data_IF_172884466421
#
_entry.id   IF_172884466421
#
_cell.length_a   1.000
_cell.length_b   1.000
_cell.length_c   1.000
_cell.angle_alpha   90.00
_cell.angle_beta   90.00
_cell.angle_gamma   90.00
#
_symmetry.space_group_name_H-M   'P 1'
#
loop_
_entity.id
_entity.type
_entity.pdbx_description
1 polymer ?
#
# COMPACT_ATOMS: atom_id res chain seq x y z
N UNK A 1 -15.65 16.71 28.25
CA UNK A 1 -15.25 17.67 27.56
C UNK A 1 -15.72 17.14 25.81
N UNK A 2 -16.82 17.47 25.30
CA UNK A 2 -17.08 16.73 24.50
C UNK A 2 -16.49 17.20 23.08
N UNK A 3 -16.78 16.14 22.19
CA UNK A 3 -16.25 16.23 20.98
C UNK A 3 -16.99 16.83 19.98
N UNK A 4 -16.39 17.97 19.06
CA UNK A 4 -17.29 18.37 17.93
C UNK A 4 -17.63 17.14 16.98
N UNK A 5 -18.97 17.33 16.47
CA UNK A 5 -19.28 16.30 15.76
C UNK A 5 -19.35 16.88 13.89
N UNK A 6 -18.29 17.56 13.71
CA UNK A 6 -18.29 17.75 12.07
C UNK A 6 -17.10 17.92 11.74
N UNK A 7 -15.77 16.36 11.72
CA UNK A 7 -15.06 15.77 11.27
C UNK A 7 -15.50 14.75 10.45
N UNK A 8 -16.70 14.22 10.05
CA UNK A 8 -17.32 13.07 9.59
C UNK A 8 -17.04 12.87 8.35
N UNK A 9 -16.96 13.98 7.59
CA UNK A 9 -15.83 13.51 5.68
C UNK A 9 -15.05 13.88 5.42
N UNK A 10 -14.53 13.61 4.33
CA UNK A 10 -13.18 14.07 3.98
C UNK A 10 -11.41 12.86 4.32
N UNK A 11 -11.57 12.05 4.26
CA UNK A 11 -10.01 11.19 4.83
C UNK A 11 -10.13 10.49 3.00
N UNK A 12 -9.96 10.87 2.13
CA UNK A 12 -9.76 9.91 0.57
C UNK A 12 -8.14 8.81 1.03
N UNK A 13 -8.66 7.87 0.76
CA UNK A 13 -7.79 6.43 1.28
C UNK A 13 -6.76 7.11 0.36
N UNK A 14 -5.34 7.62 1.19
CA UNK A 14 -4.11 8.02 0.20
C UNK A 14 -3.03 7.08 0.41
N UNK A 15 -2.72 6.55 0.12
CA UNK A 15 -1.41 5.16 0.06
C UNK A 15 -0.76 5.48 1.81
N UNK A 16 -1.30 4.51 2.61
CA UNK A 16 -0.36 4.09 4.08
C UNK A 16 1.13 3.64 3.35
N UNK A 17 1.66 4.26 2.90
CA UNK A 17 2.85 4.21 3.30
C UNK A 17 3.18 5.11 4.51
N UNK A 18 3.36 4.53 5.83
CA UNK A 18 3.58 4.76 7.23
C UNK A 18 4.65 5.00 7.34
N UNK A 19 5.14 6.63 6.34
CA UNK A 19 5.80 7.44 7.19
C UNK A 19 5.26 7.98 8.38
N UNK A 20 5.25 7.42 9.33
CA UNK A 20 4.93 8.10 10.93
C UNK A 20 5.93 9.50 10.56
N UNK A 21 6.03 10.60 10.76
CA UNK A 21 6.41 11.53 11.21
C UNK A 21 5.87 11.68 12.26
N UNK A 22 6.47 11.60 13.27
CA UNK A 22 6.61 11.87 14.51
C UNK A 22 6.41 13.31 14.69
N UNK A 23 5.21 13.71 15.16
CA UNK A 23 5.04 15.06 15.99
C UNK A 23 4.97 14.73 17.60
N UNK A 24 6.35 15.98 18.37
CA UNK A 24 5.87 15.68 19.66
C UNK A 24 4.82 16.20 20.56
N UNK A 25 3.92 15.82 21.17
CA UNK A 25 3.09 16.24 22.32
C UNK A 25 3.64 16.76 23.12
N UNK A 26 3.62 18.11 23.08
CA UNK A 26 4.33 19.09 24.26
C UNK A 26 3.30 18.40 25.27
N UNK A 27 4.24 18.55 26.17
CA UNK A 27 2.82 18.38 27.72
C UNK A 27 3.30 19.54 28.04
N UNK A 28 1.97 19.94 28.73
CA UNK A 28 1.58 21.82 29.08
C UNK A 28 2.73 21.71 30.45
N UNK A 29 3.44 22.46 30.09
CA UNK A 29 3.90 23.85 31.37
C UNK A 29 3.98 25.12 30.64
N UNK A 30 3.59 25.63 31.76
CA UNK A 30 3.17 27.41 31.54
C UNK A 30 4.26 28.19 31.10
N UNK A 31 4.07 28.40 29.50
CA UNK A 31 4.96 29.74 29.18
C UNK A 31 4.12 30.55 28.98
N UNK A 32 5.17 31.66 29.49
CA UNK A 32 4.58 33.31 29.65
C UNK A 32 3.78 33.43 27.98
N UNK A 33 3.69 34.75 27.52
CA UNK A 33 3.16 35.10 26.48
C UNK A 33 4.53 35.02 25.31
N UNK A 34 4.61 34.14 24.32
CA UNK A 34 5.65 33.64 23.67
C UNK A 34 4.93 34.35 22.20
N UNK A 35 5.43 35.40 21.70
CA UNK A 35 5.46 36.20 20.76
C UNK A 35 7.02 35.15 19.93
N UNK A 36 6.08 34.65 19.17
CA UNK A 36 7.00 34.49 17.61
C UNK A 36 5.52 33.62 17.05
N UNK A 37 5.02 34.33 15.80
CA UNK A 37 4.60 33.68 14.78
C UNK A 37 5.86 33.39 14.17
N UNK A 38 5.83 32.23 13.55
CA UNK A 38 6.67 31.32 12.84
C UNK A 38 5.92 31.67 11.45
N UNK A 39 5.81 33.10 10.82
CA UNK A 39 5.41 33.51 9.84
C UNK A 39 5.78 32.36 8.71
N UNK A 40 5.56 31.54 7.37
CA UNK A 40 5.62 30.73 6.55
C UNK A 40 6.85 31.89 5.54
N UNK A 41 8.09 31.91 6.16
CA UNK A 41 9.16 32.44 5.24
C UNK A 41 8.97 31.98 3.91
N UNK A 42 8.11 32.89 2.86
CA UNK A 42 8.35 32.72 1.62
C UNK A 42 9.66 32.19 0.79
N UNK A 43 9.67 30.89 0.00
CA UNK A 43 10.59 30.44 -0.49
C UNK A 43 11.88 30.96 -1.16
N UNK A 44 13.11 31.63 -0.76
CA UNK A 44 13.60 31.93 -1.52
C UNK A 44 15.17 31.81 -2.92
N UNK A 45 14.68 32.28 -4.08
CA UNK A 45 15.70 31.74 -5.43
C UNK A 45 16.82 30.61 -4.60
N UNK A 46 17.61 31.41 -3.69
CA UNK A 46 18.64 30.45 -3.05
C UNK A 46 17.84 28.58 -2.47
N UNK A 47 16.95 29.49 -1.77
CA UNK A 47 16.59 27.96 -1.31
C UNK A 47 15.71 27.45 -2.08
N UNK A 48 14.89 27.41 -3.10
CA UNK A 48 14.57 26.86 -4.34
C UNK A 48 15.75 26.30 -5.05
N UNK A 49 16.70 26.62 -5.51
CA UNK A 49 18.46 25.91 -5.95
C UNK A 49 18.83 25.26 -5.22
N UNK A 50 18.58 25.37 -3.82
CA UNK A 50 19.40 24.15 -3.01
C UNK A 50 18.68 22.98 -2.76
N UNK A 51 17.30 23.32 -2.67
CA UNK A 51 16.33 22.07 -2.81
C UNK A 51 16.55 21.06 -3.82
N UNK A 52 16.43 22.16 -5.07
CA UNK A 52 16.26 21.23 -6.37
C UNK A 52 18.19 20.53 -6.86
N UNK A 53 18.91 21.05 -6.19
CA UNK A 53 20.35 20.53 -6.44
C UNK A 53 20.23 18.97 -5.60
N UNK A 54 19.73 18.63 -4.17
CA UNK A 54 19.71 18.20 -3.54
C UNK A 54 18.75 17.27 -3.88
N UNK A 55 17.34 17.33 -4.34
CA UNK A 55 16.78 16.25 -5.53
C UNK A 55 17.57 15.91 -6.47
N UNK A 56 17.90 16.58 -7.16
CA UNK A 56 19.01 15.88 -8.03
C UNK A 56 19.81 14.86 -7.39
N UNK A 57 20.83 15.04 -6.51
CA UNK A 57 21.35 14.41 -6.29
C UNK A 57 20.57 12.71 -5.69
N UNK A 58 19.78 13.01 -5.31
CA UNK A 58 18.91 12.33 -4.49
C UNK A 58 18.31 11.25 -5.69
N UNK A 59 17.73 11.80 -6.63
CA UNK A 59 17.07 10.83 -7.91
C UNK A 59 18.40 10.58 -8.53
N UNK A 60 19.82 11.15 -8.58
CA UNK A 60 21.01 10.20 -9.60
C UNK A 60 21.31 8.95 -8.81
N UNK A 61 21.63 9.34 -7.37
CA UNK A 61 22.06 8.58 -6.43
C UNK A 61 20.82 7.07 -5.84
N UNK A 62 19.60 7.39 -5.69
CA UNK A 62 19.34 6.68 -4.80
C UNK A 62 18.05 6.04 -5.73
N UNK A 63 17.22 6.64 -7.12
CA UNK A 63 16.56 6.01 -8.04
C UNK A 63 16.83 4.67 -8.50
N UNK A 64 15.78 3.45 -8.50
CA UNK A 64 15.91 2.30 -8.88
C UNK A 64 16.41 2.31 -10.39
N UNK A 65 16.32 3.21 -11.02
CA UNK A 65 16.98 2.73 -12.56
C UNK A 65 17.85 4.22 -12.76
N UNK A 66 19.25 4.01 -12.75
CA UNK A 66 20.72 4.81 -13.01
C UNK A 66 20.44 5.81 -13.72
N UNK A 67 19.96 5.68 -14.84
CA UNK A 67 19.69 6.43 -16.15
C UNK A 67 19.09 7.30 -15.85
N UNK A 68 17.63 6.87 -15.67
CA UNK A 68 16.27 7.43 -15.47
C UNK A 68 16.57 8.53 -14.41
N UNK A 69 17.16 8.33 -13.02
CA UNK A 69 17.48 9.16 -12.35
C UNK A 69 18.32 10.07 -12.42
N UNK A 70 19.14 9.89 -13.33
CA UNK A 70 20.03 10.58 -14.13
C UNK A 70 19.22 12.29 -15.39
N UNK A 71 18.59 11.91 -15.73
CA UNK A 71 17.62 12.16 -16.56
C UNK A 71 16.71 13.12 -15.99
N UNK A 72 16.06 12.64 -14.22
CA UNK A 72 15.10 13.47 -13.88
C UNK A 72 16.13 14.77 -13.33
N UNK A 73 16.95 14.28 -13.13
CA UNK A 73 17.75 15.26 -12.02
C UNK A 73 18.30 16.24 -13.30
N UNK A 74 18.49 15.64 -14.22
CA UNK A 74 18.78 17.06 -15.21
C UNK A 74 17.88 17.41 -15.43
N UNK A 75 16.67 17.02 -15.73
CA UNK A 75 15.35 17.67 -16.59
C UNK A 75 14.84 18.86 -15.02
N UNK A 76 15.08 18.65 -13.71
CA UNK A 76 14.38 19.54 -12.83
C UNK A 76 15.45 20.80 -12.48
N UNK A 77 16.54 21.02 -12.95
CA UNK A 77 17.90 22.13 -13.15
C UNK A 77 17.48 22.27 -14.09
N UNK A 78 17.13 21.94 -15.34
CA UNK A 78 16.85 22.51 -17.04
C UNK A 78 15.72 23.42 -16.30
N UNK A 79 14.34 23.19 -15.66
CA UNK A 79 13.53 23.91 -14.93
C UNK A 79 13.44 25.21 -14.17
N UNK A 80 15.08 24.70 -13.43
CA UNK A 80 15.23 25.58 -12.16
C UNK A 80 15.79 26.97 -12.96
N UNK A 81 17.13 26.40 -14.05
CA UNK A 81 17.61 27.31 -14.72
C UNK A 81 16.83 28.22 -16.01
N UNK A 82 15.48 27.61 -16.24
CA UNK A 82 14.49 28.48 -17.56
C UNK A 82 13.59 29.44 -16.21
N UNK A 83 13.76 29.28 -14.79
CA UNK A 83 13.28 30.26 -14.27
C UNK A 83 11.44 29.52 -13.58
N UNK A 84 11.42 28.55 -14.30
CA UNK A 84 10.12 27.91 -14.18
C UNK A 84 9.69 28.14 -12.33
N UNK A 85 10.18 27.89 -11.51
CA UNK A 85 10.50 27.83 -10.02
C UNK A 85 10.19 29.51 -9.37
N UNK A 86 10.45 30.38 -10.53
CA UNK A 86 10.28 31.76 -9.59
C UNK A 86 9.41 32.64 -9.02
N UNK A 87 8.38 32.48 -9.61
CA UNK A 87 6.71 32.74 -8.85
C UNK A 87 6.28 32.36 -7.61
N UNK A 88 6.98 30.82 -7.85
CA UNK A 88 6.35 30.37 -6.42
C UNK A 88 7.29 30.28 -4.95
N UNK A 89 5.81 30.84 -4.20
CA UNK A 89 6.42 31.11 -2.87
C UNK A 89 6.04 30.42 -1.41
N UNK A 90 5.42 29.54 -2.25
CA UNK A 90 5.07 28.53 -0.64
C UNK A 90 5.46 26.45 -1.05
N UNK A 91 5.87 26.24 -0.09
CA UNK A 91 6.38 25.16 0.25
C UNK A 91 5.60 23.87 -0.80
N UNK A 92 4.11 24.05 -0.82
CA UNK A 92 3.34 23.05 -1.17
C UNK A 92 3.57 22.88 -2.72
N UNK A 93 3.39 24.44 -2.66
CA UNK A 93 3.14 24.55 -4.42
C UNK A 93 4.32 24.38 -5.15
N UNK A 94 5.30 24.58 -4.74
CA UNK A 94 7.02 23.79 -5.28
C UNK A 94 7.35 22.78 -4.97
N UNK A 95 6.59 21.99 -4.24
CA UNK A 95 6.71 20.10 -3.99
C UNK A 95 5.34 20.10 -5.11
N UNK A 96 4.41 20.22 -5.35
CA UNK A 96 3.14 20.08 -6.34
C UNK A 96 4.12 20.51 -7.99
N UNK A 97 4.93 21.44 -8.24
CA UNK A 97 5.64 21.73 -8.87
C UNK A 97 6.70 20.73 -9.70
N UNK A 98 7.35 20.61 -8.52
CA UNK A 98 8.68 19.58 -9.08
C UNK A 98 7.84 17.84 -8.85
N UNK A 99 7.08 17.55 -8.14
CA UNK A 99 6.37 16.36 -8.49
C UNK A 99 5.88 16.79 -10.05
N UNK A 100 5.40 17.59 -10.91
CA UNK A 100 4.68 17.78 -11.54
C UNK A 100 5.59 17.54 -13.17
N UNK A 101 6.46 18.05 -12.59
CA UNK A 101 7.79 18.34 -13.66
C UNK A 101 8.94 17.25 -13.67
N UNK A 102 9.15 16.43 -12.57
CA UNK A 102 9.32 15.01 -12.36
C UNK A 102 8.71 13.90 -13.16
N UNK A 103 7.10 13.82 -13.06
CA UNK A 103 6.11 12.76 -13.83
C UNK A 103 6.19 13.22 -15.24
N UNK A 104 6.30 14.80 -16.13
CA UNK A 104 6.71 14.62 -17.16
C UNK A 104 8.11 13.92 -17.70
N UNK A 105 9.22 14.55 -16.95
CA UNK A 105 10.31 13.99 -17.30
C UNK A 105 10.25 12.07 -17.26
N UNK A 106 10.11 11.56 -16.46
CA UNK A 106 9.65 9.89 -16.38
C UNK A 106 8.45 9.85 -15.49
N UNK A 107 7.14 9.22 -16.24
CA UNK A 107 6.31 8.95 -15.23
C UNK A 107 6.68 7.66 -14.54
N UNK A 108 6.31 7.94 -13.26
CA UNK A 108 6.37 6.65 -11.97
C UNK A 108 5.32 7.45 -10.68
N UNK A 109 4.29 6.60 -10.75
CA UNK A 109 3.25 7.19 -9.90
C UNK A 109 3.98 6.92 -8.56
N UNK A 110 4.86 6.55 -8.08
CA UNK A 110 5.34 6.05 -6.72
C UNK A 110 6.08 7.44 -6.38
N UNK A 111 6.65 8.06 -7.73
CA UNK A 111 7.70 9.22 -7.42
C UNK A 111 6.99 10.46 -6.97
N UNK A 112 6.99 11.11 -5.57
CA UNK A 112 6.73 12.18 -5.48
C UNK A 112 7.53 13.27 -4.55
N UNK A 113 7.38 14.79 -4.18
CA UNK A 113 7.52 15.54 -3.76
C UNK A 113 6.58 16.17 -2.68
N UNK A 114 6.70 15.97 -1.55
CA UNK A 114 5.67 16.18 -0.54
C UNK A 114 6.13 17.39 0.31
N UNK A 115 5.42 18.05 0.80
CA UNK A 115 5.21 19.25 1.83
C UNK A 115 4.87 18.55 3.07
N UNK A 116 6.05 18.32 4.19
CA UNK A 116 5.91 17.89 5.25
C UNK A 116 6.87 19.32 6.51
N UNK A 117 6.31 19.71 7.07
CA UNK A 117 6.38 20.91 8.07
C UNK A 117 7.49 20.30 8.61
N UNK A 118 8.64 20.55 9.09
CA UNK A 118 9.82 20.05 9.91
C UNK A 118 10.27 18.59 9.50
N UNK A 119 10.80 18.73 8.17
CA UNK A 119 11.16 17.05 7.41
C UNK A 119 11.93 16.32 8.25
N UNK A 120 11.81 15.08 8.54
CA UNK A 120 12.79 14.78 9.72
C UNK A 120 13.95 14.41 8.69
N UNK A 121 14.49 13.73 9.41
CA UNK A 121 15.83 13.25 8.74
C UNK A 121 16.14 12.55 8.04
N UNK A 122 16.87 12.12 7.18
CA UNK A 122 16.73 10.75 6.36
C UNK A 122 17.02 9.51 6.96
N UNK A 123 16.40 8.15 6.75
CA UNK A 123 16.78 7.37 8.00
C UNK A 123 17.21 6.48 6.86
N UNK A 124 18.22 5.42 7.47
CA UNK A 124 18.16 3.96 6.39
C UNK A 124 17.36 2.96 5.91
N UNK A 125 17.20 2.61 4.94
CA UNK A 125 15.99 2.01 4.36
C UNK A 125 15.91 0.95 5.37
N UNK A 126 14.87 0.46 5.67
CA UNK A 126 14.41 -0.79 6.60
C UNK A 126 15.17 -1.60 6.06
N UNK A 127 15.92 -2.80 6.78
CA UNK A 127 16.33 -4.16 5.99
C UNK A 127 15.39 -5.03 6.72
N UNK A 128 15.53 -6.11 6.10
CA UNK A 128 14.72 -7.63 6.48
C UNK A 128 14.85 -7.86 8.32
N UNK A 129 16.30 -7.43 8.41
CA UNK A 129 17.17 -7.67 9.64
C UNK A 129 17.45 -6.98 10.48
N UNK A 130 16.98 -5.77 10.42
CA UNK A 130 16.54 -4.58 11.21
C UNK A 130 15.24 -3.76 11.59
N UNK A 131 14.92 -4.40 13.23
CA UNK A 131 13.62 -3.78 13.59
C UNK A 131 13.36 -2.30 13.67
N UNK A 132 12.15 -1.72 13.43
CA UNK A 132 12.00 -0.52 13.77
C UNK A 132 11.96 -0.30 15.27
N UNK A 133 12.96 1.15 15.25
CA UNK A 133 12.80 1.60 16.96
C UNK A 133 11.99 1.29 17.34
N UNK A 134 12.61 1.54 18.88
CA UNK A 134 11.26 0.95 20.41
C UNK A 134 10.20 2.39 20.55
N UNK A 135 10.78 3.58 20.08
CA UNK A 135 9.85 4.53 19.85
C UNK A 135 8.82 4.66 18.88
N UNK A 136 9.41 4.62 17.60
CA UNK A 136 8.51 4.31 16.72
C UNK A 136 7.74 3.41 16.28
N UNK A 137 7.99 1.87 17.22
CA UNK A 137 6.97 0.76 16.92
C UNK A 137 6.11 1.17 18.20
N UNK A 138 6.52 1.53 18.73
CA UNK A 138 5.20 2.09 20.31
C UNK A 138 4.38 2.51 18.87
N UNK A 139 4.53 4.00 18.89
CA UNK A 139 3.29 4.52 17.92
C UNK A 139 2.77 3.75 16.56
N UNK A 140 3.27 3.00 16.23
CA UNK A 140 2.90 2.19 15.38
C UNK A 140 2.11 1.19 15.68
N UNK A 141 1.98 0.86 16.85
CA UNK A 141 1.06 -0.36 17.83
C UNK A 141 -0.01 0.58 18.23
N UNK A 142 0.23 2.17 18.98
CA UNK A 142 -0.72 2.94 19.03
C UNK A 142 -1.75 3.11 17.79
N UNK A 143 -1.20 3.47 16.71
CA UNK A 143 -1.76 3.85 15.68
C UNK A 143 -2.43 2.08 14.71
N UNK A 144 -1.72 1.27 15.35
CA UNK A 144 -2.06 0.01 14.53
C UNK A 144 -3.61 -0.72 15.22
N UNK A 145 -3.28 0.06 16.27
CA UNK A 145 -4.96 -0.68 17.47
C UNK A 145 -5.61 0.25 16.67
N UNK A 146 -5.49 1.17 16.85
CA UNK A 146 -6.88 2.59 16.54
C UNK A 146 -7.04 2.13 15.04
N UNK A 147 -6.44 1.55 14.24
CA UNK A 147 -7.04 0.87 12.76
C UNK A 147 -7.09 -0.36 12.74
N UNK A 148 -6.82 -1.00 14.10
CA UNK A 148 -7.34 -2.38 13.76
C UNK A 148 -6.23 -3.20 12.80
N UNK A 149 -5.22 -2.80 12.92
CA UNK A 149 -4.38 -3.10 11.76
C UNK A 149 -4.55 -3.34 10.52
N UNK A 150 -5.20 -2.65 10.09
CA UNK A 150 -5.87 -2.13 8.71
C UNK A 150 -6.94 -3.68 8.54
N UNK A 151 -7.13 -4.05 8.83
CA UNK A 151 -8.50 -5.38 9.32
C UNK A 151 -9.62 -4.29 9.76
N UNK A 152 -10.37 -4.20 8.53
CA UNK A 152 -11.81 -3.26 8.18
C UNK A 152 -12.70 -4.14 8.70
N UNK A 153 -12.61 -5.58 7.77
CA UNK A 153 -14.22 -6.02 8.21
C UNK A 153 -13.88 -7.81 8.18
N UNK A 154 -14.04 -8.48 9.09
CA UNK A 154 -13.88 -9.98 8.95
C UNK A 154 -16.11 -10.69 9.10
N UNK A 155 -16.27 -11.19 7.86
CA UNK A 155 -17.48 -11.38 7.58
C UNK A 155 -17.85 -13.34 7.06
N UNK A 156 -18.87 -13.85 7.65
CA UNK A 156 -19.08 -14.74 6.90
C UNK A 156 -20.56 -14.67 6.59
N UNK A 157 -20.39 -15.32 5.05
CA UNK A 157 -21.34 -14.61 4.10
C UNK A 157 -22.34 -16.02 3.71
N UNK A 158 -23.46 -15.85 3.45
CA UNK A 158 -24.03 -17.33 2.70
C UNK A 158 -23.87 -18.19 2.20
N UNK A 159 -23.40 -19.55 3.03
CA UNK A 159 -22.89 -20.75 2.06
C UNK A 159 -21.00 -21.03 2.53
N UNK A 160 -21.06 -19.83 3.54
CA UNK A 160 -19.76 -20.17 4.63
C UNK A 160 -18.70 -19.87 4.14
N UNK A 161 -18.81 -18.62 3.28
CA UNK A 161 -18.03 -17.96 2.25
C UNK A 161 -17.46 -16.69 3.49
N UNK A 162 -15.83 -16.60 3.51
CA UNK A 162 -15.25 -15.53 4.17
C UNK A 162 -15.33 -14.40 3.53
N UNK A 163 -15.71 -13.41 3.82
CA UNK A 163 -15.11 -11.76 3.65
C UNK A 163 -14.37 -11.26 4.38
N UNK A 164 -13.19 -10.75 4.25
CA UNK A 164 -12.02 -10.31 4.58
C UNK A 164 -11.75 -8.66 3.68
N UNK A 165 -11.84 -7.45 4.43
CA UNK A 165 -11.82 -6.63 3.72
C UNK A 165 -10.08 -5.66 4.50
N UNK A 166 -9.51 -5.98 3.70
CA UNK A 166 -7.77 -4.93 4.07
C UNK A 166 -7.57 -3.91 3.61
N UNK A 167 -7.50 -2.68 4.10
CA UNK A 167 -7.32 -1.28 3.60
C UNK A 167 -5.85 -1.33 3.79
N UNK A 168 -5.32 -2.17 4.04
CA UNK A 168 -3.09 -1.91 4.16
C UNK A 168 -3.19 -2.63 4.44
N UNK A 169 -1.54 -4.05 4.04
CA UNK A 169 -0.86 -4.45 4.53
C UNK A 169 0.03 -3.60 5.70
N UNK A 170 -0.50 -3.80 6.78
CA UNK A 170 0.23 -2.89 8.36
C UNK A 170 1.49 -3.44 8.24
N UNK A 171 2.63 -3.27 8.84
CA UNK A 171 3.66 -3.81 9.65
C UNK A 171 3.79 -4.93 9.72
N UNK A 172 4.91 -5.71 9.54
CA UNK A 172 4.48 -6.79 9.93
C UNK A 172 4.86 -7.51 11.36
N UNK A 173 5.82 -7.11 12.04
CA UNK A 173 6.10 -7.61 13.58
C UNK A 173 4.90 -7.00 14.72
N UNK A 174 4.30 -5.70 14.21
CA UNK A 174 3.30 -5.19 14.60
C UNK A 174 1.61 -6.04 14.72
N UNK A 175 1.74 -5.90 13.35
CA UNK A 175 0.08 -6.46 13.12
C UNK A 175 0.19 -8.07 12.69
N UNK A 176 1.30 -9.24 12.45
CA UNK A 176 0.91 -9.79 12.69
C UNK A 176 0.06 -10.85 13.20
N UNK A 177 0.29 -10.68 14.51
CA UNK A 177 -1.19 -10.98 15.65
C UNK A 177 -2.60 -11.43 15.08
N UNK A 178 -2.89 -9.72 14.79
CA UNK A 178 -4.22 -9.62 14.34
C UNK A 178 -4.79 -10.32 12.68
N UNK A 179 -3.35 -10.05 11.86
CA UNK A 179 -3.71 -10.93 10.75
C UNK A 179 -3.99 -12.51 10.82
N UNK A 180 -2.92 -12.68 11.79
CA UNK A 180 -3.42 -14.08 12.26
C UNK A 180 -4.81 -14.56 12.76
N UNK A 181 -5.26 -13.36 13.86
CA UNK A 181 -6.42 -14.04 14.33
C UNK A 181 -7.73 -13.84 12.94
N UNK A 182 -7.90 -12.65 11.97
CA UNK A 182 -8.60 -12.65 11.03
C UNK A 182 -8.65 -14.21 9.85
N UNK A 183 -7.10 -14.62 10.14
CA UNK A 183 -6.94 -15.61 9.22
C UNK A 183 -7.59 -16.90 9.70
N UNK A 184 -7.30 -17.03 11.51
CA UNK A 184 -8.10 -17.94 12.27
C UNK A 184 -9.71 -18.13 11.84
N UNK A 185 -10.39 -16.61 11.97
CA UNK A 185 -11.37 -16.95 11.70
C UNK A 185 -11.76 -17.43 10.37
N UNK A 186 -11.22 -16.67 9.50
CA UNK A 186 -11.74 -17.15 8.08
C UNK A 186 -10.92 -18.83 7.68
N UNK A 187 -10.80 -19.42 8.65
CA UNK A 187 -9.98 -21.04 8.48
C UNK A 187 -11.08 -21.71 7.75
N UNK A 188 -12.25 -21.84 8.64
CA UNK A 188 -13.46 -22.59 8.37
C UNK A 188 -14.60 -22.53 6.84
N UNK A 189 -13.82 -21.15 6.31
CA UNK A 189 -14.56 -20.83 5.05
C UNK A 189 -14.67 -21.93 4.19
N UNK A 190 -15.63 -21.93 3.37
CA UNK A 190 -15.79 -22.89 1.77
C UNK A 190 -15.11 -22.42 0.78
N UNK A 191 -15.13 -20.90 0.67
CA UNK A 191 -14.60 -20.36 -0.19
C UNK A 191 -13.92 -18.74 0.83
N UNK A 192 -13.21 -17.78 -0.04
CA UNK A 192 -12.92 -16.54 0.71
C UNK A 192 -12.65 -15.91 -0.23
N UNK A 193 -13.49 -14.85 0.32
CA UNK A 193 -13.38 -13.05 -0.63
C UNK A 193 -12.53 -12.39 -0.13
N UNK A 194 -11.08 -12.02 -0.30
CA UNK A 194 -10.45 -10.67 0.04
C UNK A 194 -10.75 -9.55 -0.74
N UNK A 195 -11.65 -8.30 -0.06
CA UNK A 195 -11.83 -7.12 -0.52
C UNK A 195 -10.29 -6.18 -0.51
N UNK A 196 -9.75 -6.09 -1.05
CA UNK A 196 -8.49 -5.45 -1.65
C UNK A 196 -8.55 -3.40 -2.48
N UNK A 197 -10.08 -3.42 -2.89
CA UNK A 197 -10.04 -2.25 -3.47
C UNK A 197 -10.17 -1.08 -3.01
N UNK A 198 -9.70 -0.95 -1.65
CA UNK A 198 -9.55 0.44 -1.21
C UNK A 198 -7.91 0.32 -0.59
N UNK A 199 -7.01 -0.76 -0.78
CA UNK A 199 -6.06 -1.10 -0.01
C UNK A 199 -4.95 -0.39 -0.86
N UNK A 200 -4.16 0.89 -0.27
CA UNK A 200 -3.04 1.70 -0.63
C UNK A 200 -1.83 0.83 -0.44
N UNK A 201 -1.30 -0.46 -0.42
CA UNK A 201 -0.21 -1.69 0.36
C UNK A 201 0.11 -1.55 1.25
N UNK A 202 1.52 -1.59 1.34
CA UNK A 202 2.18 -1.22 2.98
C UNK A 202 3.48 -2.57 2.76
N UNK A 203 3.30 -3.22 3.70
CA UNK A 203 4.88 -4.32 3.79
C UNK A 203 4.71 -5.60 3.48
N UNK A 204 5.96 -5.55 2.36
CA UNK A 204 5.63 -7.16 1.75
C UNK A 204 5.82 -7.92 2.67
N UNK A 205 6.47 -8.15 3.77
CA UNK A 205 6.23 -9.29 5.17
C UNK A 205 4.78 -9.89 5.53
N UNK A 206 3.68 -8.68 5.43
CA UNK A 206 2.79 -9.33 5.93
C UNK A 206 1.92 -9.41 4.53
N UNK A 207 2.20 -9.02 3.35
CA UNK A 207 1.84 -10.20 2.38
C UNK A 207 2.18 -10.80 1.93
N UNK A 208 3.27 -11.70 2.65
CA UNK A 208 4.11 -12.97 2.55
C UNK A 208 3.35 -14.09 3.39
N UNK A 209 2.77 -12.84 4.90
CA UNK A 209 2.28 -13.34 5.80
C UNK A 209 0.94 -14.41 5.50
N UNK A 210 0.21 -13.36 5.42
CA UNK A 210 -1.30 -13.40 5.08
C UNK A 210 -1.59 -14.72 3.41
N UNK A 211 -0.82 -14.29 2.44
CA UNK A 211 -0.57 -15.15 1.36
C UNK A 211 -0.07 -17.03 2.36
N UNK A 212 0.62 -16.85 3.11
CA UNK A 212 0.98 -18.42 3.56
C UNK A 212 -0.32 -19.13 4.11
N UNK A 213 -1.41 -18.51 4.38
CA UNK A 213 -2.76 -18.95 5.17
C UNK A 213 -3.40 -19.93 3.85
N UNK A 214 -3.16 -19.30 2.59
CA UNK A 214 -3.45 -19.85 1.22
C UNK A 214 -3.38 -20.53 0.57
N UNK A 215 -1.76 -21.18 1.21
CA UNK A 215 -0.73 -21.78 0.14
C UNK A 215 -0.51 -23.37 0.47
N UNK A 216 -1.65 -23.59 1.72
CA UNK A 216 -1.08 -25.14 1.83
C UNK A 216 0.42 -25.28 2.25
N UNK A 217 0.76 -26.71 2.81
CA UNK A 217 1.98 -26.88 3.08
C UNK A 217 3.32 -26.70 2.24
N UNK A 218 3.21 -25.85 0.96
CA UNK A 218 4.36 -25.52 -0.08
C UNK A 218 5.20 -24.11 0.63
N UNK A 219 6.06 -24.33 0.63
CA UNK A 219 6.76 -23.47 0.73
C UNK A 219 7.21 -22.79 -0.70
N UNK A 220 6.75 -21.62 -1.18
CA UNK A 220 6.74 -20.83 -2.15
C UNK A 220 7.61 -19.32 -2.10
N UNK A 221 8.21 -18.71 -3.65
CA UNK A 221 8.98 -18.00 -3.49
C UNK A 221 7.67 -17.15 -3.96
N UNK A 222 7.51 -15.96 -3.66
CA UNK A 222 6.15 -15.04 -3.79
C UNK A 222 6.89 -14.33 -4.56
N UNK A 223 8.16 -13.44 -4.18
CA UNK A 223 8.69 -12.20 -5.34
C UNK A 223 9.95 -11.90 -4.64
N UNK A 224 10.88 -11.08 -5.41
CA UNK A 224 12.01 -10.47 -4.99
C UNK A 224 11.90 -9.15 -5.19
N UNK A 225 12.14 -8.16 -4.25
CA UNK A 225 12.57 -6.92 -4.41
C UNK A 225 13.87 -6.51 -4.39
N UNK A 226 14.72 -5.98 -5.50
CA UNK A 226 15.85 -5.20 -5.62
C UNK A 226 15.58 -3.87 -5.58
N UNK A 227 16.97 -3.99 -4.66
CA UNK A 227 17.10 -2.35 -4.36
C UNK A 227 18.31 -2.00 -5.11
N UNK A 228 18.87 -0.80 -5.32
CA UNK A 228 19.63 -0.71 -6.90
C UNK A 228 20.92 -0.17 -5.54
N UNK A 229 20.92 1.11 -4.95
CA UNK A 229 21.82 1.77 -3.89
C UNK A 229 22.51 1.10 -3.21
N UNK A 230 21.91 0.15 -2.78
CA UNK A 230 22.40 -1.06 -1.77
C UNK A 230 22.86 -2.23 -2.63
N UNK A 231 22.89 -2.90 -3.89
CA UNK A 231 23.24 -3.84 -4.37
C UNK A 231 22.30 -5.33 -3.43
N UNK A 232 21.15 -5.02 -2.94
CA UNK A 232 20.87 -5.73 -2.62
C UNK A 232 19.30 -6.49 -2.61
N UNK A 233 19.27 -7.46 -3.04
CA UNK A 233 17.64 -8.54 -3.16
C UNK A 233 16.87 -8.90 -1.97
N UNK A 234 15.75 -8.53 -1.22
CA UNK A 234 15.20 -9.13 -0.31
C UNK A 234 14.24 -10.14 -1.35
N UNK A 235 13.95 -11.51 -0.95
CA UNK A 235 13.00 -12.23 -1.23
C UNK A 235 11.87 -12.40 -0.04
N UNK A 236 11.23 -12.63 -0.70
CA UNK A 236 10.15 -12.77 -0.04
C UNK A 236 9.54 -14.17 -0.18
N UNK A 237 8.83 -15.24 0.89
CA UNK A 237 8.55 -16.59 0.48
C UNK A 237 7.27 -16.65 1.52
N UNK A 238 6.57 -17.79 1.42
CA UNK A 238 5.42 -18.16 1.73
C UNK A 238 6.05 -18.97 3.27
N UNK A 239 5.93 -19.20 4.06
CA UNK A 239 5.82 -19.95 5.12
C UNK A 239 4.89 -21.04 5.81
N UNK A 240 5.11 -22.67 5.49
CA UNK A 240 3.90 -23.50 5.63
C UNK A 240 3.97 -23.40 7.13
N UNK A 241 4.27 -23.06 7.89
CA UNK A 241 4.58 -23.24 9.35
C UNK A 241 3.41 -21.90 10.04
N UNK A 242 2.79 -21.41 9.46
CA UNK A 242 1.78 -20.49 9.96
C UNK A 242 1.19 -20.58 10.91
N UNK A 243 0.81 -19.47 12.38
CA UNK A 243 0.27 -19.67 13.28
C UNK A 243 -0.93 -19.91 13.51
N UNK A 244 -2.01 -21.23 14.17
CA UNK A 244 -2.96 -21.49 13.72
C UNK A 244 -3.42 -22.32 12.62
N UNK A 245 -4.62 -21.81 11.83
CA UNK A 245 -5.34 -23.09 11.20
C UNK A 245 -4.88 -22.06 9.73
N UNK A 246 -4.41 -22.88 8.66
CA UNK A 246 -4.57 -22.23 7.35
C UNK A 246 -6.20 -22.92 7.03
N UNK A 247 -6.07 -21.65 6.31
CA UNK A 247 -7.46 -21.60 4.65
C UNK A 247 -7.55 -22.69 3.91
N UNK A 248 -5.85 -22.72 4.28
CA UNK A 248 -5.28 -24.41 2.62
C UNK A 248 -5.65 -23.77 1.36
N UNK A 249 -5.17 -24.99 0.47
CA UNK A 249 -4.75 -24.44 -0.86
C UNK A 249 -6.22 -24.61 -1.96
N UNK A 250 -7.00 -25.38 -1.88
CA UNK A 250 -7.50 -26.15 -2.36
C UNK A 250 -9.46 -25.62 -2.25
N UNK A 251 -9.33 -24.49 -1.42
CA UNK A 251 -10.85 -23.50 -1.19
C UNK A 251 -10.30 -22.20 -2.10
N UNK A 252 -11.28 -22.14 -3.07
CA UNK A 252 -11.44 -21.10 -4.18
C UNK A 252 -11.54 -19.75 -3.48
N UNK A 253 -10.33 -18.47 -3.78
CA UNK A 253 -10.05 -17.59 -3.26
C UNK A 253 -10.26 -16.30 -4.32
N UNK A 254 -11.74 -15.34 -4.09
CA UNK A 254 -11.59 -13.91 -5.05
C UNK A 254 -10.97 -13.26 -4.13
N UNK A 255 -10.33 -12.21 -5.30
CA UNK A 255 -9.67 -11.16 -4.92
C UNK A 255 -10.54 -10.17 -5.49
N UNK A 256 -11.14 -8.54 -4.94
CA UNK A 256 -11.27 -7.49 -5.28
C UNK A 256 -10.48 -6.61 -5.50
N UNK A 257 -10.38 -5.77 -6.57
CA UNK A 257 -9.38 -5.02 -6.84
C UNK A 257 -10.48 -3.62 -7.78
N UNK A 258 -9.49 -2.34 -7.59
CA UNK A 258 -10.09 -1.36 -8.04
C UNK A 258 -8.94 -0.35 -9.13
N UNK A 259 -9.16 0.28 -9.03
CA UNK A 259 -7.95 1.19 -9.77
C UNK A 259 -7.39 2.34 -8.67
N UNK A 260 -7.52 1.75 -7.12
CA UNK A 260 -6.78 2.71 -5.94
C UNK A 260 -6.42 1.01 -5.25
N UNK A 261 -6.23 -0.11 -5.71
CA UNK A 261 -5.81 -1.03 -4.93
C UNK A 261 -4.07 -0.56 -5.62
N UNK A 262 -3.23 -0.92 -5.00
CA UNK A 262 -2.17 -0.06 -5.36
C UNK A 262 -0.80 -0.61 -4.44
N UNK A 263 0.55 -0.81 -5.14
CA UNK A 263 1.94 -0.97 -4.25
C UNK A 263 1.64 -2.89 -3.41
N UNK A 264 1.86 -2.63 -2.47
CA UNK A 264 2.09 -3.93 -1.34
C UNK A 264 0.42 -4.93 -2.39
N UNK A 265 -0.86 -4.49 -2.32
CA UNK A 265 -1.54 -5.07 -2.38
C UNK A 265 -1.81 -5.23 -3.85
N UNK A 266 -0.94 -5.19 -4.54
CA UNK A 266 -0.84 -5.17 -6.06
C UNK A 266 0.19 -6.68 -6.06
N UNK A 267 1.01 -6.44 -5.23
CA UNK A 267 2.08 -7.14 -4.85
C UNK A 267 1.54 -8.43 -4.21
N UNK A 268 0.53 -9.13 -3.20
CA UNK A 268 -0.37 -10.18 -3.05
C UNK A 268 -1.06 -10.40 -4.22
N UNK A 269 -1.63 -9.32 -5.04
CA UNK A 269 -2.61 -9.89 -6.18
C UNK A 269 -2.17 -10.79 -7.27
N UNK A 270 -0.76 -9.98 -7.63
CA UNK A 270 -0.41 -10.63 -9.01
C UNK A 270 0.26 -11.73 -8.55
N UNK A 271 0.83 -11.40 -7.37
CA UNK A 271 2.35 -12.83 -7.30
C UNK A 271 1.21 -13.94 -7.38
N UNK A 272 -0.13 -14.35 -6.74
CA UNK A 272 -0.90 -14.95 -5.83
C UNK A 272 -1.74 -15.77 -7.36
N UNK A 273 -2.20 -14.23 -8.25
CA UNK A 273 -2.74 -14.75 -9.36
C UNK A 273 -1.55 -15.21 -10.63
N UNK A 274 -0.12 -15.22 -10.19
CA UNK A 274 0.56 -15.43 -11.28
C UNK A 274 0.71 -17.34 -11.19
N UNK A 275 1.02 -17.17 -10.02
CA UNK A 275 0.78 -18.92 -9.34
C UNK A 275 -0.61 -19.98 -9.67
N UNK A 276 -1.93 -18.95 -9.99
CA UNK A 276 -2.82 -19.52 -10.14
C UNK A 276 -3.52 -20.01 -8.95
N UNK A 277 -3.46 -19.39 -7.94
CA UNK A 277 -4.29 -19.36 -6.42
C UNK A 277 -5.30 -18.72 -5.97
N UNK A 278 -5.29 -17.11 -7.10
CA UNK A 278 -6.38 -16.52 -6.70
C UNK A 278 -7.04 -16.25 -8.02
N UNK A 279 -8.31 -15.59 -8.23
CA UNK A 279 -9.19 -15.18 -9.05
C UNK A 279 -9.08 -14.00 -9.00
N UNK A 280 -9.01 -12.95 -9.24
CA UNK A 280 -8.62 -11.39 -9.57
C UNK A 280 -10.25 -10.91 -10.18
N UNK A 281 -11.23 -10.18 -9.34
CA UNK A 281 -12.50 -9.38 -9.89
C UNK A 281 -12.93 -8.24 -9.49
N UNK A 282 -12.38 -7.68 -10.58
CA UNK A 282 -13.19 -6.12 -10.29
C UNK A 282 -12.15 -5.37 -11.81
N UNK A 283 -11.78 -4.10 -11.59
CA UNK A 283 -10.89 -3.26 -12.17
C UNK A 283 -9.47 -3.80 -12.19
N UNK A 284 -8.44 -3.20 -12.98
CA UNK A 284 -6.83 -3.18 -13.09
C UNK A 284 -6.63 -2.17 -11.96
N UNK A 285 -5.38 -2.51 -11.71
CA UNK A 285 -5.19 -1.07 -10.44
C UNK A 285 -4.30 -0.73 -10.70
N UNK A 286 -3.93 0.56 -9.74
CA UNK A 286 -2.94 1.53 -10.22
C UNK A 286 -1.66 1.53 -10.70
N UNK A 287 -0.89 0.64 -10.83
CA UNK A 287 0.55 -0.07 -11.48
C UNK A 287 1.70 0.86 -10.53
N UNK A 288 1.70 0.38 -9.27
CA UNK A 288 3.04 0.68 -8.45
C UNK A 288 3.78 -0.36 -8.22
N UNK A 289 5.00 -0.87 -8.75
CA UNK A 289 5.74 -1.58 -8.27
C UNK A 289 6.63 -1.45 -7.69
N UNK A 290 7.16 -0.33 -7.31
CA UNK A 290 8.16 0.09 -7.23
C UNK A 290 8.39 0.58 -5.82
N UNK A 291 9.38 0.02 -4.56
CA UNK A 291 9.31 0.49 -2.89
C UNK A 291 9.57 1.63 -3.52
N UNK A 292 9.23 2.77 -2.24
CA UNK A 292 9.97 4.07 -2.67
C UNK A 292 10.68 4.14 -0.89
N UNK A 293 11.26 5.34 -0.93
CA UNK A 293 12.16 6.16 0.62
C UNK A 293 11.93 7.17 0.64
N UNK A 294 11.53 7.72 1.57
CA UNK A 294 11.12 9.42 1.90
C UNK A 294 13.03 10.03 2.26
N UNK A 295 13.11 10.82 1.13
CA UNK A 295 14.71 12.03 1.50
C UNK A 295 14.57 13.40 1.71
N UNK A 296 15.08 13.52 2.81
CA UNK A 296 14.43 14.94 2.83
C UNK A 296 15.70 16.17 1.86
N UNK A 297 14.72 16.65 1.49
CA UNK A 297 15.76 17.81 0.47
C UNK A 297 15.65 19.35 0.77
N UNK A 298 14.53 19.43 1.55
CA UNK A 298 14.42 21.13 2.14
C UNK A 298 13.99 21.20 3.64
N UNK A 299 13.98 22.22 4.14
CA UNK A 299 13.32 21.99 5.82
C UNK A 299 11.80 21.79 5.91
N UNK A 300 10.80 21.77 4.77
CA UNK A 300 9.80 21.56 4.78
C UNK A 300 9.31 20.41 3.60
N UNK A 301 10.40 19.90 3.11
CA UNK A 301 10.14 18.99 1.54
C UNK A 301 10.79 17.90 1.68
N UNK A 302 9.82 16.32 1.27
CA UNK A 302 10.68 15.30 1.04
C UNK A 302 10.25 14.78 0.54
N UNK A 303 10.96 14.29 -0.59
CA UNK A 303 11.25 13.47 -1.92
C UNK A 303 10.95 11.77 -1.39
N UNK A 304 9.44 11.69 -2.12
CA UNK A 304 9.66 10.46 -1.90
C UNK A 304 9.96 9.62 -3.21
N UNK A 305 11.03 8.58 -3.06
CA UNK A 305 11.79 8.28 -4.18
C UNK A 305 11.68 7.12 -4.44
N UNK A 306 11.37 6.14 -5.55
CA UNK A 306 11.61 4.83 -5.89
C UNK A 306 13.00 4.34 -5.93
N UNK A 307 13.11 3.54 -5.02
CA UNK A 307 14.75 2.53 -4.80
C UNK A 307 14.42 1.42 -4.92
N UNK A 308 13.51 0.45 -5.23
CA UNK A 308 13.70 -0.76 -5.56
C UNK A 308 12.52 -1.20 -6.55
N UNK A 309 12.27 -2.12 -7.01
CA UNK A 309 11.76 -2.25 -7.95
C UNK A 309 11.09 -3.88 -7.73
N UNK A 310 9.98 -4.22 -7.75
CA UNK A 310 9.90 -6.10 -7.10
C UNK A 310 9.73 -6.78 -8.31
N UNK A 311 10.54 -8.00 -8.53
CA UNK A 311 10.64 -8.83 -9.50
C UNK A 311 9.30 -10.33 -9.15
N UNK A 312 8.71 -10.57 -10.11
CA UNK A 312 7.91 -12.05 -10.08
C UNK A 312 8.80 -12.91 -10.56
N UNK A 313 8.88 -14.18 -10.16
CA UNK A 313 9.75 -15.27 -10.12
C UNK A 313 8.91 -16.53 -11.41
N UNK A 314 7.74 -16.24 -11.84
CA UNK A 314 7.31 -16.80 -12.95
C UNK A 314 7.36 -15.74 -13.97
N UNK A 315 6.45 -14.28 -14.57
CA UNK A 315 6.48 -13.14 -15.29
C UNK A 315 7.47 -12.90 -15.71
N UNK A 316 8.86 -12.85 -14.71
CA UNK A 316 10.17 -12.00 -14.74
C UNK A 316 10.03 -10.62 -14.64
N UNK A 317 8.91 -9.96 -14.64
CA UNK A 317 8.24 -8.61 -14.35
C UNK A 317 7.89 -7.96 -13.58
N UNK A 318 6.97 -7.01 -13.58
CA UNK A 318 6.40 -6.45 -12.65
C UNK A 318 4.60 -6.03 -13.13
N UNK A 319 4.30 -5.20 -12.44
CA UNK A 319 2.83 -4.66 -12.54
C UNK A 319 2.67 -3.04 -12.76
N UNK A 320 4.45 -2.31 -12.77
CA UNK A 320 4.36 -1.11 -12.84
C UNK A 320 3.85 -0.75 -14.10
N UNK A 321 3.14 0.86 -13.90
CA UNK A 321 2.95 1.36 -14.76
C UNK A 321 1.31 0.88 -15.21
N UNK A 322 1.19 -0.74 -15.55
CA UNK A 322 0.28 -1.20 -16.17
C UNK A 322 -1.15 -1.96 -14.82
N UNK A 323 -0.62 -2.29 -13.87
CA UNK A 323 -1.69 -2.52 -12.93
C UNK A 323 -1.57 -3.93 -13.35
N UNK A 324 -2.39 -4.62 -12.10
CA UNK A 324 -2.67 -6.10 -11.91
C UNK A 324 -3.92 -6.22 -13.23
N UNK A 325 -4.07 -7.10 -14.04
CA UNK A 325 -5.49 -7.33 -14.86
C UNK A 325 -6.34 -8.60 -14.27
N UNK A 326 -7.69 -7.44 -13.97
CA UNK A 326 -8.35 -8.73 -13.20
C UNK A 326 -8.58 -9.92 -14.30
N UNK A 327 -8.82 -11.32 -13.62
CA UNK A 327 -9.44 -12.46 -14.43
C UNK A 327 -10.53 -12.43 -14.89
N UNK A 328 -11.72 -11.74 -13.84
CA UNK A 328 -13.38 -11.43 -14.05
C UNK A 328 -13.02 -9.71 -13.79
N UNK A 329 -12.89 -8.55 -15.35
CA UNK A 329 -13.12 -7.20 -15.44
C UNK A 329 -14.73 -7.36 -15.11
N UNK A 330 -15.24 -6.26 -14.12
CA UNK A 330 -16.05 -5.71 -14.22
C UNK A 330 -16.18 -4.29 -13.09
N UNK A 331 -16.83 -3.01 -12.93
CA UNK A 331 -16.65 -1.89 -12.36
C UNK A 331 -16.71 -2.48 -10.59
N UNK A 332 -15.54 -1.42 -10.02
CA UNK A 332 -15.12 -1.96 -8.93
C UNK A 332 -16.53 -1.91 -7.65
N UNK A 333 -17.81 -1.70 -8.16
CA UNK A 333 -19.10 -1.14 -7.50
C UNK A 333 -19.66 -2.52 -7.58
N UNK A 334 -19.36 -3.23 -8.67
CA UNK A 334 -19.85 -4.53 -8.90
C UNK A 334 -19.12 -5.82 -8.84
N UNK A 335 -17.88 -5.33 -8.17
CA UNK A 335 -16.61 -6.38 -7.77
C UNK A 335 -17.31 -7.35 -7.19
N UNK A 336 -17.87 -6.57 -5.32
CA UNK A 336 -18.61 -7.91 -4.82
C UNK A 336 -19.63 -8.97 -4.87
N UNK A 337 -20.61 -8.29 -5.41
CA UNK A 337 -21.92 -9.20 -6.19
C UNK A 337 -21.33 -10.00 -7.11
N UNK A 338 -20.39 -9.69 -7.93
CA UNK A 338 -19.43 -10.61 -9.17
C UNK A 338 -18.61 -11.80 -8.42
N UNK A 339 -18.05 -11.67 -7.35
CA UNK A 339 -17.45 -12.51 -6.54
C UNK A 339 -17.95 -13.32 -5.83
N UNK A 340 -18.55 -12.87 -5.12
CA UNK A 340 -19.95 -13.58 -4.13
C UNK A 340 -20.87 -14.82 -5.43
N UNK A 341 -21.27 -14.37 -6.28
CA UNK A 341 -21.92 -15.06 -7.19
C UNK A 341 -21.25 -16.50 -7.57
N UNK A 342 -19.76 -16.08 -8.05
CA UNK A 342 -18.76 -16.86 -8.41
C UNK A 342 -18.58 -18.20 -7.51
N UNK A 343 -18.10 -17.58 -6.08
CA UNK A 343 -18.19 -17.72 -4.85
C UNK A 343 -19.15 -18.99 -4.58
N UNK A 344 -20.50 -18.82 -4.77
CA UNK A 344 -21.95 -19.30 -4.24
C UNK A 344 -22.26 -20.96 -5.51
N UNK A 345 -21.18 -20.23 -6.54
CA UNK A 345 -21.87 -21.19 -7.68
C UNK A 345 -20.62 -22.54 -7.58
N UNK A 346 -19.18 -22.32 -6.92
CA UNK A 346 -18.45 -23.22 -6.82
C UNK A 346 -18.62 -23.96 -5.59
N UNK A 347 -19.08 -23.44 -4.14
CA UNK A 347 -19.72 -23.85 -3.07
C UNK A 347 -21.39 -24.88 -3.02
N UNK A 348 -22.01 -24.21 -3.75
CA UNK A 348 -23.17 -24.91 -3.71
C UNK A 348 -23.76 -26.46 -4.30
N UNK A 349 -22.76 -27.05 -5.41
CA UNK A 349 -22.16 -28.33 -5.47
C UNK A 349 -21.55 -29.35 -4.67
N UNK A 350 -21.43 -28.18 -3.41
CA UNK A 350 -20.19 -29.44 -2.13
C UNK A 350 -20.74 -29.13 -1.03
N UNK A 351 -22.36 -28.30 -1.47
CA UNK A 351 -23.07 -28.32 0.36
C UNK A 351 -24.26 -29.99 0.10
N UNK A 352 -24.16 -30.52 1.88
CA UNK A 352 -24.77 -31.28 2.10
C UNK A 352 -26.37 -31.08 2.57
N UNK A 353 -26.43 -30.58 3.38
CA UNK A 353 -27.64 -29.30 4.18
C UNK A 353 -28.62 -29.29 2.76
N UNK A 354 -29.98 -30.21 2.89
CA UNK A 354 -30.90 -29.71 1.72
C UNK A 354 -31.78 -28.81 2.01
N UNK A 355 -31.68 -27.90 3.45
CA UNK A 355 -32.43 -26.67 3.74
C UNK A 355 -31.66 -25.81 2.81
N UNK A 356 -30.36 -25.79 3.32
CA UNK A 356 -29.92 -24.84 2.94
C UNK A 356 -29.63 -24.23 1.43
N UNK A 357 -29.79 -25.01 1.06
CA UNK A 357 -29.85 -25.35 -0.80
C UNK A 357 -30.67 -24.30 -1.74
N UNK A 358 -31.61 -23.93 -1.38
CA UNK A 358 -32.93 -23.60 -2.15
C UNK A 358 -32.93 -22.04 -1.88
N UNK A 359 -32.51 -21.49 -0.31
CA UNK A 359 -32.05 -20.33 0.27
C UNK A 359 -31.12 -19.84 -0.48
N UNK A 360 -29.80 -20.07 -0.97
CA UNK A 360 -28.25 -20.11 -1.61
C UNK A 360 -28.38 -20.10 -3.22
N UNK A 361 -29.10 -21.06 -4.03
CA UNK A 361 -30.13 -20.92 -5.12
C UNK A 361 -30.70 -19.29 -5.22
N UNK A 362 -31.51 -18.99 -4.85
CA UNK A 362 -32.26 -18.11 -4.68
C UNK A 362 -31.13 -16.71 -4.49
N UNK A 363 -30.48 -16.65 -3.47
CA UNK A 363 -29.14 -15.71 -3.41
C UNK A 363 -28.20 -15.65 -4.45
N UNK A 364 -28.02 -16.99 -4.94
CA UNK A 364 -27.43 -16.66 -6.65
C UNK A 364 -27.87 -15.94 -7.70
N UNK A 365 -29.35 -16.60 -7.77
CA UNK A 365 -30.19 -15.76 -8.91
C UNK A 365 -30.38 -14.82 -8.73
N UNK A 366 -30.47 -13.79 -7.40
CA UNK A 366 -30.61 -12.46 -6.64
C UNK A 366 -29.50 -11.39 -7.33
N UNK A 367 -28.22 -12.04 -6.97
CA UNK A 367 -26.56 -11.94 -7.38
C UNK A 367 -26.58 -11.35 -8.71
N UNK A 368 -27.04 -12.78 -9.57
CA UNK A 368 -26.62 -12.72 -11.15
C UNK A 368 -27.73 -11.64 -11.89
N UNK A 369 -29.06 -11.42 -11.26
CA UNK A 369 -29.59 -10.41 -11.60
C UNK A 369 -29.54 -9.34 -11.46
N UNK A 370 -28.20 -8.97 -10.06
CA UNK A 370 -28.00 -7.63 -10.13
C UNK A 370 -26.64 -6.72 -10.65
N UNK A 371 -26.12 -7.76 -11.47
CA UNK A 371 -24.62 -7.51 -12.80
C UNK A 371 -25.19 -7.27 -13.56
#
# INVERSE_FOLDING_TARGET
MELNPLMRHLLPAAAMVLSIIALPTAGAQERGPATTAQQSRSLSAADKAAAVDVLAQRLSSKYVFADEGKKMAAAIRDHLLKGDYEKVAADAQFADLLTTHLQAAHPDKHLSIRYALNAPPDRPRPSLNQGVPAEMRQRMTEVGQYLNFAIEKVERLPGNIMYLKLNGFFEAETGKAAATAAMNLAANGNAMIIDLRENGGGDPRMVAHVASYLLGDKKIHLSDIYFRADNETNSFWSDPAVPGVRFGADKPVYVLTSGKTFSAAEDFTYNLQAIKRITVVGETTGGGAHPVQPFRIAPNLVAVIPVGRSINLITKGNWEGTGVKPDVAVASDKAMTKANALALRQVLPKLSNPMERPMLEKKLAELEAAL
#
